data_IF_008398428768
#
_entry.id   IF_008398428768
#
_cell.length_a   1.000
_cell.length_b   1.000
_cell.length_c   1.000
_cell.angle_alpha   90.00
_cell.angle_beta   90.00
_cell.angle_gamma   90.00
#
_symmetry.space_group_name_H-M   'P 1'
#
loop_
_entity.id
_entity.type
_entity.pdbx_description
1 polymer ?
#
# COMPACT_ATOMS: atom_id res chain seq x y z
N UNK A 1 -51.40 12.17 1.53
CA UNK A 1 -50.04 12.56 2.62
C UNK A 1 -48.92 11.56 3.33
N UNK A 2 -47.99 11.35 2.51
CA UNK A 2 -47.20 10.58 3.31
C UNK A 2 -46.64 10.94 3.96
N UNK A 3 -46.16 10.45 5.33
CA UNK A 3 -45.00 11.12 6.39
C UNK A 3 -43.98 10.97 5.54
N UNK A 4 -42.96 11.54 5.25
CA UNK A 4 -41.41 11.70 5.49
C UNK A 4 -41.04 10.96 7.10
N UNK A 5 -40.82 10.11 6.95
CA UNK A 5 -39.94 9.84 8.09
C UNK A 5 -38.56 10.33 8.29
N UNK A 6 -38.28 11.42 8.12
CA UNK A 6 -36.89 11.60 8.75
C UNK A 6 -36.13 10.50 9.81
N UNK A 7 -34.94 9.76 9.11
CA UNK A 7 -34.33 9.02 10.05
C UNK A 7 -33.35 10.22 10.65
N UNK A 8 -33.80 10.63 11.68
CA UNK A 8 -32.74 11.56 12.50
C UNK A 8 -31.30 10.76 13.02
N UNK A 9 -30.47 10.96 11.93
CA UNK A 9 -28.45 10.50 12.39
C UNK A 9 -28.31 10.89 13.75
N UNK A 10 -28.34 10.05 14.54
CA UNK A 10 -28.18 10.26 16.64
C UNK A 10 -26.72 10.74 16.20
N UNK A 11 -26.32 10.90 16.93
CA UNK A 11 -24.65 11.29 17.31
C UNK A 11 -24.12 10.55 18.09
N UNK A 12 -22.78 9.92 17.54
CA UNK A 12 -22.30 8.54 18.18
C UNK A 12 -22.34 8.38 19.85
N UNK A 13 -22.46 9.64 20.71
CA UNK A 13 -22.90 9.65 22.16
C UNK A 13 -24.44 9.37 22.34
N UNK A 14 -25.00 9.09 21.56
CA UNK A 14 -26.44 8.90 21.80
C UNK A 14 -27.07 7.13 21.73
N UNK A 15 -26.15 6.44 21.42
CA UNK A 15 -26.35 5.36 21.41
C UNK A 15 -26.52 4.24 22.40
N UNK A 16 -27.41 3.47 22.65
CA UNK A 16 -27.38 2.38 23.86
C UNK A 16 -26.24 1.64 23.71
N UNK A 17 -25.94 1.10 24.91
CA UNK A 17 -25.22 -0.18 24.78
C UNK A 17 -25.29 -1.43 23.35
N UNK A 18 -26.47 -1.84 23.46
CA UNK A 18 -26.72 -2.39 22.33
C UNK A 18 -26.19 -2.02 20.94
N UNK A 19 -26.85 -0.58 20.96
CA UNK A 19 -26.51 -0.08 19.76
C UNK A 19 -25.26 0.22 19.14
N UNK A 20 -24.41 0.43 20.05
CA UNK A 20 -23.21 0.26 19.74
C UNK A 20 -22.60 -0.64 19.60
N UNK A 21 -22.89 -2.22 20.35
CA UNK A 21 -22.53 -3.21 19.95
C UNK A 21 -22.63 -4.07 18.37
N UNK A 22 -24.08 -3.28 17.80
CA UNK A 22 -24.46 -3.60 16.70
C UNK A 22 -23.65 -2.88 15.60
N UNK A 23 -23.34 -1.84 16.62
CA UNK A 23 -22.35 -0.38 15.36
C UNK A 23 -20.81 -1.27 15.06
N UNK A 24 -20.50 -1.83 16.20
CA UNK A 24 -18.88 -2.63 16.18
C UNK A 24 -19.30 -3.88 15.20
N UNK A 25 -19.76 -4.26 15.39
CA UNK A 25 -20.31 -6.03 15.09
C UNK A 25 -20.93 -5.33 12.87
N UNK A 26 -20.79 -4.24 12.86
CA UNK A 26 -21.20 -4.01 11.25
C UNK A 26 -19.93 -3.58 10.89
N UNK A 27 -19.41 -2.68 11.95
CA UNK A 27 -17.65 -2.03 11.42
C UNK A 27 -16.71 -2.78 11.30
N UNK A 28 -16.48 -4.19 12.15
CA UNK A 28 -15.63 -4.66 11.70
C UNK A 28 -16.27 -5.89 10.51
N UNK A 29 -17.15 -6.12 10.11
CA UNK A 29 -17.56 -6.86 8.82
C UNK A 29 -17.38 -6.05 7.37
N UNK A 30 -17.65 -4.65 7.57
CA UNK A 30 -17.29 -4.00 6.52
C UNK A 30 -15.52 -3.85 5.87
N UNK A 31 -15.34 -4.04 7.49
CA UNK A 31 -13.44 -3.78 7.62
C UNK A 31 -13.12 -5.62 7.23
N UNK A 32 -13.84 -6.63 7.13
CA UNK A 32 -12.90 -7.92 6.78
C UNK A 32 -13.79 -8.31 5.54
N UNK A 33 -14.82 -7.53 4.79
CA UNK A 33 -15.11 -7.20 3.21
C UNK A 33 -14.35 -6.30 2.41
N UNK A 34 -13.73 -5.10 3.00
CA UNK A 34 -12.60 -4.33 2.55
C UNK A 34 -11.33 -5.20 2.24
N UNK A 35 -11.23 -6.01 3.59
CA UNK A 35 -9.39 -6.64 3.50
C UNK A 35 -10.08 -7.52 2.40
N UNK A 36 -11.16 -8.21 2.48
CA UNK A 36 -11.52 -9.44 1.46
C UNK A 36 -11.09 -8.85 0.20
N UNK A 37 -11.72 -8.09 -0.27
CA UNK A 37 -12.22 -7.24 -1.88
C UNK A 37 -10.60 -6.79 -1.81
N UNK A 38 -9.97 -6.52 -1.05
CA UNK A 38 -8.43 -6.30 -1.65
C UNK A 38 -7.32 -7.06 -1.32
N UNK A 39 -7.61 -8.04 -0.97
CA UNK A 39 -6.64 -9.15 -0.52
C UNK A 39 -6.38 -10.57 -1.29
N UNK A 40 -7.92 -10.93 -1.67
CA UNK A 40 -8.35 -12.08 -2.35
C UNK A 40 -7.85 -12.72 -3.58
N UNK A 41 -6.77 -12.97 -4.47
CA UNK A 41 -6.95 -13.23 -5.59
C UNK A 41 -9.02 -13.61 -6.36
N UNK A 42 -8.81 -13.50 -7.05
CA UNK A 42 -10.55 -13.57 -7.55
C UNK A 42 -10.34 -15.30 -7.74
N UNK A 43 -9.11 -16.18 -8.24
CA UNK A 43 -8.90 -17.47 -8.34
C UNK A 43 -9.53 -18.06 -7.10
N UNK A 44 -9.22 -17.69 -5.74
CA UNK A 44 -9.63 -17.91 -4.36
C UNK A 44 -11.24 -17.40 -4.56
N UNK A 45 -11.75 -16.44 -4.70
CA UNK A 45 -13.12 -15.79 -4.35
C UNK A 45 -13.88 -17.11 -4.98
N UNK A 46 -13.71 -17.22 -6.09
CA UNK A 46 -14.71 -18.37 -6.76
C UNK A 46 -14.54 -19.58 -6.38
N UNK A 47 -13.73 -20.07 -5.28
CA UNK A 47 -13.62 -21.30 -4.70
C UNK A 47 -14.30 -20.92 -2.73
N UNK A 48 -14.51 -19.67 -2.71
CA UNK A 48 -14.99 -19.70 -1.32
C UNK A 48 -16.46 -20.06 -0.97
N UNK A 49 -16.69 -20.52 0.01
CA UNK A 49 -18.35 -21.00 0.55
C UNK A 49 -18.99 -19.81 0.26
N UNK A 50 -20.40 -20.39 0.72
CA UNK A 50 -21.39 -19.06 0.10
C UNK A 50 -21.15 -17.74 1.64
N UNK A 51 -21.15 -18.89 2.75
CA UNK A 51 -20.83 -17.54 3.99
C UNK A 51 -19.72 -16.91 4.13
N UNK A 52 -18.59 -17.41 3.42
CA UNK A 52 -17.53 -16.31 3.31
C UNK A 52 -17.92 -15.43 1.88
N UNK A 53 -18.32 -15.71 0.93
CA UNK A 53 -19.28 -14.77 0.01
C UNK A 53 -20.30 -13.78 0.27
N UNK A 54 -20.99 -14.60 1.45
CA UNK A 54 -21.69 -13.15 2.10
C UNK A 54 -21.31 -11.98 2.45
N UNK A 55 -19.98 -12.12 3.31
CA UNK A 55 -18.93 -11.34 3.95
C UNK A 55 -18.63 -10.26 2.78
N UNK A 56 -18.04 -10.65 1.60
CA UNK A 56 -17.56 -10.22 0.27
C UNK A 56 -18.67 -9.26 -0.36
N UNK A 57 -20.47 -10.06 -0.17
CA UNK A 57 -21.50 -9.31 -0.51
C UNK A 57 -22.05 -8.53 0.42
N UNK A 58 -21.98 -8.65 1.13
CA UNK A 58 -22.13 -7.18 1.79
C UNK A 58 -22.74 -5.77 1.33
N UNK A 59 -21.75 -5.92 0.64
CA UNK A 59 -21.51 -4.22 -0.29
C UNK A 59 -21.99 -4.71 -1.50
N UNK A 60 -22.62 -5.99 -2.01
CA UNK A 60 -23.37 -6.50 -3.43
C UNK A 60 -24.71 -6.33 -3.59
N UNK A 61 -25.35 -5.11 -2.76
CA UNK A 61 -26.98 -5.27 -2.75
C UNK A 61 -27.77 -6.48 -2.21
N UNK A 62 -29.50 -6.42 -2.83
CA UNK A 62 -29.66 -7.74 -2.31
C UNK A 62 -29.71 -8.59 -2.95
N UNK A 63 -29.40 -10.06 -1.87
CA UNK A 63 -29.21 -11.24 -2.75
C UNK A 63 -30.27 -11.98 -3.22
N UNK A 64 -30.43 -12.35 -4.46
CA UNK A 64 -31.28 -13.32 -4.78
C UNK A 64 -31.10 -14.45 -4.26
N UNK A 65 -31.72 -15.33 -3.47
CA UNK A 65 -31.90 -16.99 -2.96
C UNK A 65 -31.57 -17.63 -4.15
N UNK A 66 -30.75 -18.56 -4.43
CA UNK A 66 -30.51 -19.53 -5.07
C UNK A 66 -30.62 -20.65 -4.53
N UNK A 67 -31.87 -21.84 -5.01
CA UNK A 67 -32.49 -22.95 -3.58
C UNK A 67 -31.40 -24.01 -4.14
N UNK A 68 -29.93 -24.00 -4.90
CA UNK A 68 -29.23 -25.00 -4.78
C UNK A 68 -27.82 -24.76 -4.49
N UNK A 69 -27.32 -25.82 -3.87
CA UNK A 69 -26.28 -25.37 -3.21
C UNK A 69 -24.82 -24.95 -4.03
N UNK A 70 -24.08 -24.73 -3.84
CA UNK A 70 -22.56 -23.42 -4.58
C UNK A 70 -23.06 -22.26 -4.74
N UNK A 71 -21.57 -21.92 -4.73
CA UNK A 71 -21.26 -20.27 -4.99
C UNK A 71 -22.12 -19.94 -6.05
N UNK A 72 -22.56 -18.87 -5.93
CA UNK A 72 -23.34 -18.17 -6.91
C UNK A 72 -22.97 -17.70 -8.33
N UNK A 73 -21.63 -16.78 -7.95
CA UNK A 73 -19.99 -16.34 -8.50
C UNK A 73 -19.80 -17.75 -9.59
N UNK A 74 -19.32 -18.73 -9.12
CA UNK A 74 -18.62 -19.87 -9.73
C UNK A 74 -19.56 -20.36 -10.59
N UNK A 75 -21.01 -20.66 -10.47
CA UNK A 75 -22.19 -20.81 -11.15
C UNK A 75 -22.36 -19.86 -12.32
N UNK A 76 -22.47 -18.70 -12.30
CA UNK A 76 -22.32 -17.39 -12.97
C UNK A 76 -21.35 -17.32 -13.83
N UNK A 77 -19.85 -17.62 -13.78
CA UNK A 77 -18.54 -17.71 -14.20
C UNK A 77 -18.61 -19.16 -15.15
N UNK A 78 -19.49 -20.40 -14.96
CA UNK A 78 -19.13 -21.69 -15.52
C UNK A 78 -20.14 -21.24 -17.30
N UNK A 79 -21.50 -20.22 -16.64
CA UNK A 79 -22.10 -20.04 -18.07
C UNK A 79 -21.64 -18.89 -19.24
N UNK A 80 -20.43 -18.43 -18.73
CA UNK A 80 -19.78 -17.64 -19.70
C UNK A 80 -19.19 -18.84 -20.66
N UNK A 81 -19.65 -18.14 -22.24
CA UNK A 81 -18.93 -18.62 -22.93
C UNK A 81 -18.09 -17.55 -24.29
N UNK A 82 -17.54 -18.60 -25.30
CA UNK A 82 -16.60 -17.87 -26.33
C UNK A 82 -15.66 -16.26 -25.47
N UNK A 83 -16.46 -15.50 -25.98
CA UNK A 83 -15.36 -13.80 -25.71
C UNK A 83 -15.69 -13.52 -24.08
N UNK A 84 -16.88 -13.78 -23.87
CA UNK A 84 -17.29 -13.15 -22.61
C UNK A 84 -16.44 -13.65 -21.27
N UNK A 85 -16.02 -15.48 -21.66
CA UNK A 85 -15.02 -16.18 -20.60
C UNK A 85 -13.88 -15.62 -21.29
N UNK A 86 -13.04 -15.28 -21.92
CA UNK A 86 -11.99 -14.88 -22.42
C UNK A 86 -11.93 -13.47 -21.45
N UNK A 87 -12.60 -12.58 -21.48
CA UNK A 87 -12.59 -11.23 -21.06
C UNK A 87 -12.51 -11.65 -19.33
N UNK A 88 -13.39 -12.34 -18.92
CA UNK A 88 -13.41 -12.95 -17.57
C UNK A 88 -11.81 -13.13 -17.00
N UNK A 89 -11.21 -14.16 -18.08
CA UNK A 89 -9.67 -14.58 -17.55
C UNK A 89 -9.05 -13.38 -17.80
N UNK A 90 -8.68 -12.58 -18.54
CA UNK A 90 -7.91 -11.86 -18.89
C UNK A 90 -8.20 -10.68 -17.63
N UNK A 91 -9.60 -10.54 -16.95
CA UNK A 91 -9.50 -9.67 -15.82
C UNK A 91 -8.83 -10.27 -14.60
N UNK A 92 -9.09 -11.39 -14.55
CA UNK A 92 -8.75 -12.38 -13.18
C UNK A 92 -7.28 -12.62 -13.14
N UNK A 93 -6.76 -12.87 -14.41
CA UNK A 93 -5.31 -12.86 -14.36
C UNK A 93 -4.51 -11.87 -13.69
N UNK A 94 -5.02 -10.39 -14.67
CA UNK A 94 -4.58 -9.12 -14.28
C UNK A 94 -5.05 -8.89 -12.93
N UNK A 95 -6.09 -8.94 -12.35
CA UNK A 95 -6.59 -8.78 -10.79
C UNK A 95 -5.68 -9.89 -9.60
N UNK A 96 -5.32 -10.85 -10.01
CA UNK A 96 -4.50 -11.50 -9.18
C UNK A 96 -2.81 -11.60 -9.18
N UNK A 97 -2.50 -11.09 -10.58
CA UNK A 97 -1.26 -10.35 -10.36
C UNK A 97 -1.17 -9.29 -9.71
N UNK A 98 -2.10 -8.31 -9.56
CA UNK A 98 -1.39 -6.88 -9.03
C UNK A 98 -1.92 -7.12 -7.68
N UNK A 99 -2.70 -8.10 -6.90
CA UNK A 99 -3.10 -8.31 -5.53
C UNK A 99 -1.86 -9.14 -5.39
N UNK A 100 -1.12 -9.97 -5.40
CA UNK A 100 -0.34 -10.62 -4.71
C UNK A 100 1.34 -9.54 -4.83
N UNK A 101 1.29 -8.56 -5.40
CA UNK A 101 2.30 -7.47 -5.27
C UNK A 101 1.49 -6.22 -4.01
N UNK A 102 0.40 -6.58 -3.34
CA UNK A 102 -0.15 -6.32 -2.49
C UNK A 102 0.73 -5.68 -1.70
N UNK A 103 1.39 -6.93 -0.60
CA UNK A 103 2.29 -6.68 0.66
C UNK A 103 3.36 -5.36 0.46
N UNK A 104 4.24 -5.80 -0.94
CA UNK A 104 5.00 -4.72 -1.13
C UNK A 104 4.82 -3.16 -1.30
N UNK A 105 3.69 -3.18 -1.84
CA UNK A 105 3.28 -1.61 -1.96
C UNK A 105 2.47 -1.17 -1.07
N UNK A 106 2.00 -1.88 0.07
CA UNK A 106 1.97 -1.48 0.97
C UNK A 106 3.09 -0.97 2.08
N UNK A 107 4.51 -2.11 2.08
CA UNK A 107 5.83 -1.45 2.84
C UNK A 107 6.20 -0.23 1.91
N UNK A 108 6.37 0.12 0.77
CA UNK A 108 6.75 0.67 -0.04
C UNK A 108 6.08 2.47 0.83
N UNK A 109 4.52 2.43 0.79
CA UNK A 109 3.87 3.81 0.95
C UNK A 109 4.21 3.48 2.42
N UNK A 110 4.20 2.94 3.38
CA UNK A 110 4.43 3.16 4.42
C UNK A 110 6.28 3.86 4.91
N UNK A 111 6.88 3.11 3.97
CA UNK A 111 8.47 3.70 4.08
C UNK A 111 8.22 5.36 3.43
N UNK A 112 7.38 5.18 2.24
CA UNK A 112 7.22 7.03 1.60
C UNK A 112 6.55 7.55 3.14
N UNK A 113 5.46 7.53 3.53
CA UNK A 113 4.61 8.13 4.67
C UNK A 113 5.88 8.17 6.29
N UNK A 114 6.78 7.33 6.15
CA UNK A 114 7.72 6.94 7.76
C UNK A 114 8.90 7.17 7.46
N UNK A 115 9.17 8.35 6.17
CA UNK A 115 10.71 8.36 5.79
C UNK A 115 11.64 8.42 7.19
N UNK A 116 11.47 8.09 8.36
CA UNK A 116 12.73 8.60 9.36
C UNK A 116 13.54 7.09 8.95
N UNK A 117 15.20 7.81 9.22
CA UNK A 117 16.13 7.17 8.99
C UNK A 117 16.36 6.60 7.47
N UNK A 118 15.37 6.23 6.57
CA UNK A 118 15.72 5.47 5.01
C UNK A 118 16.51 6.43 4.67
N UNK A 119 17.00 5.59 3.79
CA UNK A 119 18.46 6.52 2.70
C UNK A 119 17.77 7.08 1.67
N UNK A 120 18.45 7.51 0.28
CA UNK A 120 17.60 8.01 -0.46
C UNK A 120 17.60 7.16 -1.24
N UNK A 121 18.25 6.05 -1.67
CA UNK A 121 17.68 5.07 -2.38
C UNK A 121 17.09 4.15 -2.21
N UNK A 122 16.80 3.91 -0.98
CA UNK A 122 14.92 3.22 -0.28
C UNK A 122 13.93 3.88 -0.79
N UNK A 123 14.00 5.27 -0.63
CA UNK A 123 12.69 6.19 -0.99
C UNK A 123 12.49 6.11 -2.47
N UNK A 124 13.68 6.18 -3.18
CA UNK A 124 13.43 5.71 -4.60
C UNK A 124 12.90 4.65 -5.33
N UNK A 125 13.53 3.58 -4.58
CA UNK A 125 13.08 2.44 -5.01
C UNK A 125 11.22 2.09 -4.77
N UNK A 126 10.97 2.81 -3.61
CA UNK A 126 9.47 2.75 -2.80
C UNK A 126 8.62 3.62 -3.55
N UNK A 127 9.41 5.02 -4.06
CA UNK A 127 8.49 5.39 -4.82
C UNK A 127 8.25 4.68 -6.50
N UNK A 128 9.39 4.35 -7.15
CA UNK A 128 9.07 3.39 -8.71
C UNK A 128 8.48 1.73 -8.38
N UNK A 129 8.30 1.45 -6.98
CA UNK A 129 7.14 0.28 -6.63
C UNK A 129 5.74 1.16 -6.54
N UNK A 130 5.37 1.99 -5.84
CA UNK A 130 3.80 2.77 -5.83
C UNK A 130 3.71 3.28 -7.68
N UNK A 131 4.82 3.82 -7.99
CA UNK A 131 4.67 4.44 -9.34
C UNK A 131 3.95 2.87 -10.61
N UNK A 132 5.00 1.85 -10.76
CA UNK A 132 4.69 0.68 -11.24
C UNK A 132 3.47 0.34 -11.03
N UNK A 133 2.62 0.27 -9.55
CA UNK A 133 1.36 -0.59 -9.21
C UNK A 133 0.32 0.86 -9.88
N UNK A 134 0.53 1.92 -9.92
CA UNK A 134 -0.60 2.62 -10.44
C UNK A 134 -0.78 2.45 -12.10
N UNK A 135 1.19 2.02 -12.48
CA UNK A 135 0.79 1.73 -14.26
C UNK A 135 -0.05 0.47 -14.25
N UNK A 136 0.18 -0.39 -13.38
CA UNK A 136 0.01 -2.05 -13.15
C UNK A 136 -1.53 -2.18 -13.28
N UNK A 137 -1.95 -1.46 -12.12
CA UNK A 137 -3.07 -1.15 -11.82
C UNK A 137 -4.63 -0.57 -12.80
N UNK A 138 -4.18 0.48 -13.86
CA UNK A 138 -4.55 1.05 -14.76
C UNK A 138 -5.59 0.05 -15.49
N UNK A 139 -4.86 -1.08 -15.68
CA UNK A 139 -4.99 -2.74 -16.74
C UNK A 139 -6.37 -3.20 -16.28
N UNK A 140 -6.08 -3.46 -14.87
CA UNK A 140 -7.12 -3.27 -13.88
C UNK A 140 -8.23 -2.99 -14.65
N UNK A 141 -9.01 -1.79 -14.14
CA UNK A 141 -9.91 -0.64 -14.38
C UNK A 141 -10.06 -0.95 -15.98
N UNK A 142 -9.13 -0.95 -16.88
CA UNK A 142 -9.61 -1.45 -18.14
C UNK A 142 -10.59 -3.10 -19.01
N UNK A 143 -9.68 -3.55 -18.32
CA UNK A 143 -10.37 -4.84 -18.36
C UNK A 143 -11.67 -5.04 -17.75
N UNK A 144 -11.82 -4.69 -16.14
CA UNK A 144 -12.85 -4.15 -15.59
C UNK A 144 -14.11 -3.81 -16.34
N UNK A 145 -13.79 -2.75 -16.98
CA UNK A 145 -14.64 -1.98 -17.69
C UNK A 145 -15.02 -3.13 -19.33
N UNK A 146 -14.27 -3.36 -19.94
CA UNK A 146 -14.30 -4.24 -20.97
C UNK A 146 -15.25 -5.16 -20.77
N UNK A 147 -15.14 -6.19 -19.46
CA UNK A 147 -16.06 -7.42 -18.84
C UNK A 147 -17.29 -6.87 -18.60
N UNK A 148 -17.29 -5.83 -18.05
CA UNK A 148 -18.52 -4.54 -17.88
C UNK A 148 -19.48 -4.49 -18.59
N UNK A 149 -18.87 -4.55 -19.82
CA UNK A 149 -19.80 -4.23 -20.91
C UNK A 149 -20.02 -5.40 -21.76
N UNK A 150 -19.57 -6.68 -21.61
CA UNK A 150 -19.78 -7.99 -22.37
C UNK A 150 -20.69 -8.49 -21.25
N UNK A 151 -21.13 -9.01 -20.35
CA UNK A 151 -21.80 -8.68 -19.45
C UNK A 151 -22.98 -8.38 -19.03
N UNK A 152 -24.62 -8.62 -19.13
CA UNK A 152 -25.17 -7.98 -18.35
C UNK A 152 -25.63 -9.03 -16.93
N UNK A 153 -26.67 -7.65 -16.30
CA UNK A 153 -27.49 -8.46 -14.77
C UNK A 153 -28.13 -9.23 -15.17
N UNK A 154 -28.62 -9.95 -16.21
CA UNK A 154 -29.55 -10.94 -16.35
C UNK A 154 -28.47 -11.72 -16.46
N UNK A 155 -27.47 -12.53 -17.18
CA UNK A 155 -26.13 -13.24 -17.04
C UNK A 155 -25.65 -13.60 -16.33
N UNK A 156 -24.53 -12.61 -15.38
CA UNK A 156 -24.03 -12.86 -14.20
C UNK A 156 -23.63 -11.64 -13.38
N UNK A 157 -24.83 -11.60 -12.44
CA UNK A 157 -24.94 -9.85 -11.58
C UNK A 157 -24.34 -10.61 -10.70
N UNK A 158 -24.11 -11.39 -10.18
CA UNK A 158 -22.76 -11.61 -8.78
C UNK A 158 -21.47 -10.96 -8.91
N UNK A 159 -20.99 -11.35 -10.57
CA UNK A 159 -19.57 -11.38 -10.99
C UNK A 159 -19.79 -9.54 -11.41
N UNK A 160 -20.68 -9.35 -11.52
CA UNK A 160 -20.40 -7.69 -12.24
C UNK A 160 -20.29 -6.97 -10.68
N UNK A 161 -21.55 -7.19 -10.30
CA UNK A 161 -20.94 -6.23 -8.58
C UNK A 161 -19.94 -6.44 -7.89
N UNK A 162 -19.26 -7.94 -8.06
CA UNK A 162 -18.13 -7.73 -7.83
C UNK A 162 -16.69 -7.41 -8.42
N UNK A 163 -16.89 -7.22 -9.66
CA UNK A 163 -15.75 -6.44 -10.67
C UNK A 163 -15.89 -4.76 -10.46
N UNK A 164 -17.80 -4.32 -10.22
CA UNK A 164 -17.27 -3.02 -9.50
C UNK A 164 -16.82 -2.64 -8.27
N UNK A 165 -17.46 -3.55 -7.36
CA UNK A 165 -16.71 -3.03 -6.07
C UNK A 165 -15.16 -3.34 -6.29
N UNK A 166 -14.64 -4.06 -6.82
CA UNK A 166 -12.88 -4.34 -6.86
C UNK A 166 -12.26 -3.24 -7.78
N UNK A 167 -13.22 -2.35 -8.58
CA UNK A 167 -13.09 -1.13 -9.57
C UNK A 167 -12.81 -0.17 -8.47
N UNK A 168 -14.00 -0.20 -7.57
CA UNK A 168 -14.25 1.31 -6.39
C UNK A 168 -12.72 1.30 -5.65
N UNK A 169 -12.63 -0.31 -5.19
CA UNK A 169 -11.48 -0.18 -4.35
C UNK A 169 -10.00 0.43 -4.83
N UNK A 170 -10.09 -0.30 -6.10
CA UNK A 170 -8.69 -0.03 -6.97
C UNK A 170 -8.22 1.37 -6.97
N UNK A 171 -9.32 2.09 -7.75
CA UNK A 171 -9.43 3.99 -7.60
C UNK A 171 -8.99 4.19 -6.05
N UNK A 172 -9.72 4.06 -5.20
CA UNK A 172 -9.61 4.71 -4.10
C UNK A 172 -7.61 4.24 -3.82
N UNK A 173 -7.12 2.95 -3.49
CA UNK A 173 -5.98 2.48 -3.91
C UNK A 173 -5.24 3.93 -4.35
N UNK A 174 -5.19 3.56 -6.05
CA UNK A 174 -4.91 4.30 -6.99
C UNK A 174 -4.27 6.23 -6.50
N UNK A 175 -5.75 6.52 -5.42
CA UNK A 175 -5.86 7.57 -5.26
C UNK A 175 -4.47 8.12 -3.81
N UNK A 176 -4.49 6.96 -2.88
CA UNK A 176 -3.84 7.16 -1.69
C UNK A 176 -2.07 7.11 -2.43
N UNK A 177 -2.30 6.27 -3.27
CA UNK A 177 -0.46 5.49 -3.44
C UNK A 177 -0.03 7.01 -4.22
N UNK A 178 -0.73 7.67 -5.64
CA UNK A 178 0.07 8.47 -5.69
C UNK A 178 -0.36 10.04 -4.86
N UNK A 179 -1.41 9.97 -3.66
CA UNK A 179 -1.07 11.02 -2.22
C UNK A 179 0.11 10.92 -2.18
N UNK A 180 0.64 9.49 -1.92
CA UNK A 180 2.12 9.22 -1.20
C UNK A 180 3.63 9.30 -1.73
N UNK A 181 3.46 9.35 -3.01
CA UNK A 181 4.16 9.69 -4.12
C UNK A 181 3.94 11.42 -4.42
N UNK A 182 3.60 12.07 -4.08
CA UNK A 182 3.08 13.52 -4.03
C UNK A 182 3.39 14.10 -2.94
N UNK A 183 3.49 13.20 -1.50
CA UNK A 183 3.98 13.84 -0.40
C UNK A 183 5.47 13.27 -0.68
N UNK A 184 5.89 12.31 -1.00
CA UNK A 184 7.25 12.11 -0.65
C UNK A 184 7.77 13.05 -1.60
N UNK A 185 7.86 13.54 -3.22
CA UNK A 185 8.74 14.07 -3.94
C UNK A 185 9.61 15.12 -2.94
N UNK A 186 9.26 16.16 -2.65
CA UNK A 186 9.60 16.90 -1.94
C UNK A 186 10.98 17.00 -0.62
N UNK A 187 10.44 15.66 0.29
CA UNK A 187 11.12 14.84 0.70
C UNK A 187 12.51 14.01 0.14
N UNK A 188 12.52 13.48 -0.59
CA UNK A 188 13.50 12.90 -1.48
C UNK A 188 14.39 13.95 -1.82
N UNK A 189 13.63 15.05 -2.68
CA UNK A 189 14.42 16.28 -2.92
C UNK A 189 15.40 16.89 -1.45
N UNK A 190 14.86 17.10 -0.19
CA UNK A 190 15.52 17.70 0.14
C UNK A 190 16.67 16.35 0.93
N UNK A 191 16.45 15.35 0.97
CA UNK A 191 17.06 14.24 1.31
C UNK A 191 18.42 13.89 0.30
N UNK A 192 17.91 13.98 -1.29
CA UNK A 192 19.45 14.38 -2.12
C UNK A 192 20.25 15.88 -1.65
N UNK A 193 19.78 16.61 -1.54
CA UNK A 193 19.94 17.73 -1.15
C UNK A 193 21.45 18.02 0.26
N UNK A 194 20.70 17.36 1.29
CA UNK A 194 21.25 16.68 2.78
C UNK A 194 21.91 15.72 2.84
N UNK A 195 22.52 14.77 2.16
CA UNK A 195 23.29 13.80 2.19
C UNK A 195 24.24 14.31 0.84
N UNK A 196 24.17 15.21 -0.21
CA UNK A 196 25.07 15.61 -1.24
C UNK A 196 25.85 16.70 -0.24
N UNK A 197 25.16 17.57 0.63
CA UNK A 197 26.26 18.60 1.37
C UNK A 197 26.67 18.08 2.17
N UNK A 198 25.78 16.76 2.96
CA UNK A 198 26.62 16.62 4.36
C UNK A 198 28.39 15.54 4.04
N UNK A 199 28.56 15.25 2.36
CA UNK A 199 29.36 14.42 1.84
C UNK A 199 31.09 15.30 1.81
N UNK A 200 30.88 16.55 1.30
CA UNK A 200 31.88 17.50 1.14
C UNK A 200 32.43 17.64 2.89
N UNK A 201 31.65 17.78 3.65
CA UNK A 201 32.27 18.44 5.52
C UNK A 201 32.66 17.25 5.77
N UNK A 202 31.73 15.92 5.78
CA UNK A 202 32.36 14.37 6.03
C UNK A 202 33.89 14.54 5.62
N UNK A 203 34.16 14.51 4.44
CA UNK A 203 34.97 14.62 3.90
C UNK A 203 36.36 15.62 4.42
N UNK A 204 35.43 16.79 4.77
CA UNK A 204 36.66 17.61 4.74
C UNK A 204 36.85 17.48 6.45
N UNK A 205 36.27 16.94 7.16
CA UNK A 205 36.44 16.36 8.89
C UNK A 205 37.34 15.21 8.98
N UNK A 206 36.97 14.39 8.00
CA UNK A 206 37.55 13.68 8.21
C UNK A 206 39.58 13.96 7.56
N UNK A 207 39.82 14.89 6.72
CA UNK A 207 40.96 15.50 6.47
C UNK A 207 41.80 15.94 7.33
N UNK A 208 40.78 17.10 8.55
CA UNK A 208 41.25 17.84 9.58
C UNK A 208 41.36 16.70 10.95
N UNK A 209 40.66 15.76 10.49
CA UNK A 209 40.89 14.86 11.80
C UNK A 209 42.70 14.16 11.50
N UNK A 210 43.00 13.87 10.38
CA UNK A 210 43.97 13.27 9.72
C UNK A 210 45.41 13.95 9.78
N UNK A 211 44.29 15.79 9.60
CA UNK A 211 46.01 16.72 9.72
C UNK A 211 46.69 17.06 11.29
N UNK A 212 45.38 16.58 12.17
CA UNK A 212 45.24 17.24 13.73
C UNK A 212 45.85 16.31 14.34
N UNK A 213 45.58 14.77 13.91
CA UNK A 213 46.65 13.81 14.48
C UNK A 213 47.92 13.88 13.94
N UNK A 214 48.32 14.26 12.90
CA UNK A 214 49.56 14.52 12.08
C UNK A 214 50.53 15.57 13.17
N UNK A 215 49.75 16.67 13.02
CA UNK A 215 50.02 18.10 14.05
C UNK A 215 50.88 17.67 15.55
N UNK A 216 49.61 16.65 16.19
CA UNK A 216 49.83 16.62 17.43
C UNK A 216 50.86 14.84 17.49
N UNK A 217 50.96 14.10 16.92
CA UNK A 217 52.42 12.92 16.47
C UNK A 217 53.65 14.16 15.95
N UNK A 218 53.40 14.99 15.53
CA UNK A 218 55.18 16.07 15.59
C UNK A 218 55.37 16.68 16.63
N UNK A 219 54.40 17.33 17.29
CA UNK A 219 54.48 17.76 18.64
C UNK A 219 55.21 17.23 19.79
N UNK A 220 54.28 15.83 20.03
CA UNK A 220 54.56 15.12 20.59
C UNK A 220 56.18 14.42 20.33
N UNK A 221 56.79 14.24 19.04
CA UNK A 221 58.05 14.01 18.75
C UNK A 221 59.25 15.33 19.04
N UNK A 222 58.89 16.05 18.56
CA UNK A 222 59.73 17.20 19.28
C UNK A 222 59.45 17.59 20.53
N UNK A 223 58.86 17.18 21.84
CA UNK A 223 59.19 17.01 22.78
C UNK A 223 59.58 16.35 23.21
N UNK A 224 59.82 15.26 22.97
CA UNK A 224 60.97 13.91 22.90
C UNK A 224 62.18 14.52 22.53
N UNK A 225 62.13 15.16 21.26
CA UNK A 225 63.17 15.18 21.23
C UNK A 225 64.37 16.67 21.94
N UNK A 226 63.11 17.75 22.64
CA UNK A 226 63.89 18.61 23.16
C UNK A 226 64.54 18.12 25.09
N UNK A 227 63.55 17.19 25.71
CA UNK A 227 63.39 16.49 26.87
C UNK A 227 64.70 15.64 26.42
N UNK A 228 65.19 14.70 25.40
CA UNK A 228 66.56 14.31 25.10
C UNK A 228 67.93 15.18 25.15
N UNK A 229 67.67 16.31 24.42
CA UNK A 229 68.28 17.19 24.39
C UNK A 229 68.91 18.15 25.84
N UNK A 230 67.96 17.95 26.42
CA UNK A 230 67.70 19.17 27.71
C UNK A 230 68.56 17.70 28.80
N UNK A 231 67.98 16.49 28.99
CA UNK A 231 69.00 15.70 29.87
C UNK A 231 70.20 15.09 29.18
N UNK A 232 70.65 15.13 28.07
CA UNK A 232 71.74 15.56 27.61
C UNK A 232 72.85 16.72 28.29
N UNK A 233 72.16 17.87 28.73
CA UNK A 233 73.18 19.08 28.54
C UNK A 233 72.96 18.72 30.45
N UNK A 234 72.41 18.22 31.25
CA UNK A 234 72.23 18.13 32.63
C UNK A 234 73.26 16.82 32.91
N UNK A 235 73.98 16.37 32.05
CA UNK A 235 75.20 15.09 31.87
C UNK A 235 76.35 15.71 31.45
N UNK A 236 76.61 17.25 31.18
CA UNK A 236 78.18 17.39 30.93
C UNK A 236 77.96 18.91 32.33
#
# INVERSE_FOLDING_TARGET
>A
MAKKTAMAKKAPNDLSGAEMALMKKRQKRVQDALHLIGTAPLSRIVQMEEEELKTLKLNLGEYRPTREPGNTLRKEIMKLQGHKFHAYCAYAEVWDDVVAEKDLVDAAKHLLENHKGSTVKELQNAFAMLQRYLEASNEIVGYACDLLRRVNDEEAHVLRQLVDVQGGYTITRQDEMFSAICGAFLTIGIKKVTETLSKPFKCAARRAKKLCRKIKKAKKAHKKKKAKKAAARILV
#
